data_IF_216467937503
#
_entry.id   IF_216467937503
#
_cell.length_a   1.000
_cell.length_b   1.000
_cell.length_c   1.000
_cell.angle_alpha   90.00
_cell.angle_beta   90.00
_cell.angle_gamma   90.00
#
_symmetry.space_group_name_H-M   'P 1'
#
loop_
_entity.id
_entity.type
_entity.pdbx_description
1 polymer ?
#
# COMPACT_ATOMS: atom_id res chain seq x y z
N UNK A 1 -18.71 8.28 -16.54
CA UNK A 1 -17.82 8.59 -15.56
C UNK A 1 -18.29 8.24 -14.04
N UNK A 2 -17.85 7.42 -12.93
CA UNK A 2 -18.51 7.60 -11.68
C UNK A 2 -17.94 8.71 -10.69
N UNK A 3 -18.87 9.11 -10.26
CA UNK A 3 -19.00 10.44 -9.61
C UNK A 3 -18.40 10.29 -7.85
N UNK A 4 -18.10 11.35 -7.51
CA UNK A 4 -17.43 11.44 -5.98
C UNK A 4 -18.77 10.75 -5.30
N UNK A 5 -19.97 11.33 -5.08
CA UNK A 5 -21.46 10.28 -4.58
C UNK A 5 -21.30 9.11 -5.06
N UNK A 6 -21.23 8.57 -5.85
CA UNK A 6 -21.46 7.56 -6.49
C UNK A 6 -20.01 6.41 -5.73
N UNK A 7 -19.21 6.97 -5.80
CA UNK A 7 -17.73 5.96 -5.10
C UNK A 7 -18.04 5.89 -3.60
N UNK A 8 -18.64 7.80 -3.00
CA UNK A 8 -18.86 7.69 -1.37
C UNK A 8 -19.76 6.48 -1.11
N UNK A 9 -20.98 6.79 -1.67
CA UNK A 9 -22.20 5.24 -1.50
C UNK A 9 -21.69 4.14 -1.42
N UNK A 10 -20.41 3.86 -2.32
CA UNK A 10 -19.69 2.53 -2.74
C UNK A 10 -18.59 1.96 -2.12
N UNK A 11 -18.68 2.75 -1.17
CA UNK A 11 -17.14 3.35 -0.12
C UNK A 11 -17.75 2.67 1.11
N UNK A 12 -18.97 3.12 1.52
CA UNK A 12 -20.05 2.70 2.59
C UNK A 12 -20.79 1.13 2.18
N UNK A 13 -21.05 1.34 1.55
CA UNK A 13 -21.54 -0.39 1.34
C UNK A 13 -20.92 -1.29 1.25
N UNK A 14 -19.59 -1.29 0.70
CA UNK A 14 -18.82 -2.20 0.52
C UNK A 14 -17.76 -2.48 2.00
N UNK A 15 -17.84 -1.44 2.49
CA UNK A 15 -17.17 -1.74 3.78
C UNK A 15 -16.06 -1.11 3.48
N UNK A 16 -15.67 -0.90 2.70
CA UNK A 16 -13.94 0.20 2.31
C UNK A 16 -13.58 1.37 3.20
N UNK A 17 -14.74 2.55 3.39
CA UNK A 17 -14.74 3.06 4.76
C UNK A 17 -16.13 2.93 5.44
N UNK A 18 -16.16 3.87 6.23
CA UNK A 18 -17.30 4.29 7.18
C UNK A 18 -16.85 2.90 8.10
N UNK A 19 -17.92 2.15 8.43
CA UNK A 19 -17.09 1.25 9.72
C UNK A 19 -16.72 0.18 8.63
N UNK A 20 -15.25 -0.69 9.16
CA UNK A 20 -14.87 -1.11 8.30
C UNK A 20 -14.27 -2.59 9.15
N UNK A 21 -13.51 -3.68 8.66
CA UNK A 21 -13.68 -5.18 9.27
C UNK A 21 -12.38 -4.74 10.76
N UNK A 22 -11.60 -4.11 10.66
CA UNK A 22 -10.73 -4.15 11.09
C UNK A 22 -11.04 -3.58 12.85
N UNK A 23 -11.14 -4.29 13.73
CA UNK A 23 -11.07 -4.30 15.04
C UNK A 23 -10.35 -3.10 15.56
N UNK A 24 -10.93 -2.38 16.59
CA UNK A 24 -10.10 -1.21 16.63
C UNK A 24 -8.66 -1.83 18.26
N UNK A 25 -9.21 -2.58 19.21
CA UNK A 25 -8.31 -3.22 19.16
C UNK A 25 -6.87 -4.03 18.29
N UNK A 26 -7.09 -4.06 17.54
CA UNK A 26 -5.85 -4.03 16.32
C UNK A 26 -5.27 -2.98 16.27
N UNK A 27 -5.71 -1.89 15.95
CA UNK A 27 -5.38 -0.77 15.56
C UNK A 27 -4.76 -0.14 16.61
N UNK A 28 -4.86 -0.30 17.88
CA UNK A 28 -4.57 0.23 19.09
C UNK A 28 -3.22 -0.60 18.94
N UNK A 29 -3.27 -1.90 19.04
CA UNK A 29 -2.35 -2.87 19.25
C UNK A 29 -1.37 -2.20 18.46
N UNK A 30 -1.51 -1.90 17.21
CA UNK A 30 -0.58 -1.78 16.10
C UNK A 30 0.61 -0.13 16.27
N UNK A 31 -0.73 0.65 16.88
CA UNK A 31 -0.37 1.86 17.29
C UNK A 31 1.06 1.97 18.51
N UNK A 32 1.05 0.78 19.80
CA UNK A 32 1.75 0.54 21.04
C UNK A 32 2.84 -0.02 20.34
N UNK A 33 2.92 -1.07 19.12
CA UNK A 33 4.36 -2.06 18.51
C UNK A 33 4.54 -0.91 17.59
N UNK A 34 4.06 0.55 17.03
CA UNK A 34 5.12 1.13 16.32
C UNK A 34 5.59 2.25 17.33
N UNK A 35 4.77 2.39 18.49
CA UNK A 35 5.51 3.62 19.21
C UNK A 35 6.68 2.75 19.99
N UNK A 36 6.93 1.45 20.25
CA UNK A 36 7.70 0.04 20.67
C UNK A 36 8.72 0.10 19.84
N UNK A 37 8.61 0.45 18.33
CA UNK A 37 9.71 0.70 17.37
C UNK A 37 9.28 -1.02 16.64
N UNK A 38 8.53 -1.92 17.09
CA UNK A 38 8.56 -3.22 16.39
C UNK A 38 8.69 -3.08 15.23
N UNK A 39 9.43 -3.48 14.32
CA UNK A 39 10.18 -3.85 12.88
C UNK A 39 9.12 -4.46 12.37
N UNK A 40 7.70 -5.13 12.72
CA UNK A 40 7.04 -5.53 11.92
C UNK A 40 5.72 -5.00 11.45
N UNK A 41 5.72 -3.82 12.41
CA UNK A 41 4.98 -2.48 12.03
C UNK A 41 4.97 -1.23 11.30
N UNK A 42 6.60 -0.86 11.60
CA UNK A 42 7.50 -0.10 11.17
C UNK A 42 7.25 -0.05 9.24
N UNK A 43 7.04 -1.64 8.29
CA UNK A 43 7.29 -2.06 7.55
C UNK A 43 8.52 -1.39 6.70
N UNK A 44 9.56 -1.15 7.41
CA UNK A 44 10.43 -0.56 6.82
C UNK A 44 10.90 0.94 6.91
N UNK A 45 10.13 1.74 7.44
CA UNK A 45 10.13 2.84 7.93
C UNK A 45 11.40 3.03 8.98
N UNK A 46 12.45 3.82 9.12
CA UNK A 46 12.99 4.72 10.00
C UNK A 46 12.38 5.69 10.88
N UNK A 47 11.60 5.74 11.56
CA UNK A 47 10.88 7.57 11.77
C UNK A 47 11.75 8.40 12.45
N UNK A 48 12.19 9.18 12.56
CA UNK A 48 13.05 10.29 13.02
C UNK A 48 12.42 10.47 14.13
N UNK A 49 10.71 11.15 14.25
CA UNK A 49 10.09 11.63 15.52
C UNK A 49 10.04 10.51 16.49
N UNK A 50 10.00 11.11 17.36
CA UNK A 50 9.41 10.28 19.09
C UNK A 50 8.02 10.00 18.67
N UNK A 51 7.53 9.16 18.08
CA UNK A 51 6.00 8.55 18.08
C UNK A 51 5.66 7.76 19.36
N UNK A 52 5.28 8.48 20.21
CA UNK A 52 4.21 7.89 21.38
C UNK A 52 2.59 7.31 20.75
N UNK A 53 2.44 6.69 21.76
CA UNK A 53 0.63 6.09 20.88
C UNK A 53 -0.20 6.96 21.22
N UNK A 54 -0.19 7.97 22.04
CA UNK A 54 -1.18 9.33 21.70
C UNK A 54 -1.04 10.37 20.73
N UNK A 55 0.12 10.10 20.02
CA UNK A 55 0.79 11.05 18.74
C UNK A 55 -0.06 10.26 17.55
N UNK A 56 0.34 8.90 17.57
CA UNK A 56 -0.18 7.63 16.53
C UNK A 56 -1.95 7.89 16.68
N UNK A 57 -2.23 7.86 17.82
CA UNK A 57 -4.04 8.25 17.70
C UNK A 57 -4.18 9.38 17.50
N UNK A 58 -3.37 10.62 17.51
CA UNK A 58 -3.93 11.81 16.87
C UNK A 58 -3.88 11.98 15.50
N UNK A 59 -2.80 11.19 15.31
CA UNK A 59 -2.49 11.07 13.66
C UNK A 59 -3.24 10.37 12.89
N UNK A 60 -3.60 9.28 13.48
CA UNK A 60 -4.60 8.11 12.78
C UNK A 60 -6.43 8.97 12.40
N UNK A 61 -6.77 9.71 13.43
CA UNK A 61 -7.65 10.48 14.06
C UNK A 61 -7.41 11.39 12.79
N UNK A 62 -6.70 11.95 12.49
CA UNK A 62 -6.67 13.51 11.77
C UNK A 62 -6.19 12.39 10.19
N UNK A 63 -5.60 11.39 9.93
CA UNK A 63 -5.70 10.61 8.65
C UNK A 63 -6.66 9.96 7.88
N UNK A 64 -7.30 9.26 9.24
CA UNK A 64 -8.33 8.31 8.76
C UNK A 64 -9.31 8.78 9.13
N UNK A 65 -9.26 9.37 10.23
CA UNK A 65 -10.74 9.75 10.96
C UNK A 65 -11.48 9.07 11.57
N UNK A 66 -10.61 7.91 12.42
CA UNK A 66 -10.45 6.53 13.57
C UNK A 66 -10.77 7.99 14.97
N UNK A 67 -11.37 7.40 15.95
CA UNK A 67 -12.12 8.13 17.40
C UNK A 67 -10.49 8.07 17.85
N UNK A 68 -10.18 9.62 18.31
CA UNK A 68 -8.86 10.21 19.05
C UNK A 68 -9.81 9.62 20.64
N UNK A 69 -10.52 9.37 20.74
CA UNK A 69 -10.62 8.75 22.38
C UNK A 69 -9.98 7.66 22.76
N UNK A 70 -9.34 8.19 23.99
CA UNK A 70 -7.90 6.69 24.44
C UNK A 70 -8.91 5.79 25.29
N UNK A 71 -10.54 6.22 25.57
CA UNK A 71 -10.82 5.53 26.20
C UNK A 71 -11.97 4.45 25.17
N UNK A 72 -11.87 5.01 24.29
CA UNK A 72 -12.65 3.79 23.30
C UNK A 72 -11.87 2.56 22.59
N UNK A 73 -11.34 1.43 23.39
CA UNK A 73 -10.64 0.95 23.26
C UNK A 73 -11.45 -0.76 22.56
N UNK A 74 -12.06 -0.33 22.07
CA UNK A 74 -12.95 -1.87 21.44
C UNK A 74 -14.08 -1.40 20.46
N UNK A 75 -14.02 -2.73 19.68
CA UNK A 75 -15.49 -2.55 18.67
C UNK A 75 -14.53 -2.47 17.17
N UNK A 76 -15.58 -2.45 16.25
CA UNK A 76 -15.00 -2.04 14.91
C UNK A 76 -14.22 -0.63 14.98
N UNK A 77 -13.24 -0.34 14.09
CA UNK A 77 -13.11 1.07 13.78
C UNK A 77 -13.69 1.55 12.57
N UNK A 78 -13.20 3.13 11.98
CA UNK A 78 -13.67 3.74 10.91
C UNK A 78 -12.78 4.50 10.23
N UNK A 79 -13.27 4.43 9.09
CA UNK A 79 -12.57 5.61 8.29
C UNK A 79 -13.26 6.04 7.81
N UNK A 80 -13.27 7.61 7.90
CA UNK A 80 -13.97 8.59 7.13
C UNK A 80 -14.14 8.69 5.42
N UNK A 81 -14.85 8.31 4.92
CA UNK A 81 -14.80 8.03 3.54
C UNK A 81 -15.14 9.63 2.60
N UNK A 82 -14.89 10.69 3.22
CA UNK A 82 -14.14 11.90 2.73
C UNK A 82 -12.73 11.99 2.72
N UNK A 83 -11.80 11.37 3.66
CA UNK A 83 -10.48 10.99 4.11
C UNK A 83 -10.31 10.13 2.91
N UNK A 84 -10.60 9.17 2.29
CA UNK A 84 -10.67 8.03 1.65
C UNK A 84 -10.68 8.81 0.13
N UNK A 85 -11.55 9.74 0.03
CA UNK A 85 -11.53 10.55 -1.63
C UNK A 85 -10.81 11.40 -1.32
N UNK A 86 -10.15 11.92 -0.28
CA UNK A 86 -9.66 13.24 -0.85
C UNK A 86 -7.72 12.23 -0.96
N UNK A 87 -7.51 11.15 -0.40
CA UNK A 87 -6.89 10.34 -0.51
C UNK A 87 -6.59 9.88 -1.69
N UNK A 88 -7.42 9.11 -2.46
CA UNK A 88 -7.67 9.11 -4.15
C UNK A 88 -7.20 9.46 -4.91
N UNK A 89 -7.86 11.28 -4.39
CA UNK A 89 -7.81 12.26 -5.31
C UNK A 89 -6.15 12.86 -5.76
N UNK A 90 -5.13 12.64 -4.24
CA UNK A 90 -3.95 12.92 -4.25
C UNK A 90 -3.28 12.03 -4.85
N UNK A 91 -3.84 10.48 -5.03
CA UNK A 91 -2.91 9.46 -5.47
C UNK A 91 -3.34 9.35 -6.75
N UNK A 92 -4.24 9.42 -7.54
CA UNK A 92 -4.88 9.85 -8.82
C UNK A 92 -3.63 10.94 -9.52
N UNK A 93 -3.29 11.72 -8.73
CA UNK A 93 -2.85 12.80 -9.41
C UNK A 93 -1.52 12.69 -9.53
N UNK A 94 -0.54 12.03 -7.82
CA UNK A 94 0.54 11.57 -8.27
C UNK A 94 0.58 10.30 -9.57
N UNK A 95 -0.16 9.38 -10.40
CA UNK A 95 -0.21 8.36 -11.13
C UNK A 95 -0.63 9.25 -12.49
N UNK A 96 -1.24 9.84 -12.51
CA UNK A 96 -1.74 11.10 -13.73
C UNK A 96 0.07 11.85 -14.44
N UNK A 97 1.01 12.35 -12.97
CA UNK A 97 1.64 13.19 -13.53
C UNK A 97 3.20 12.43 -13.90
N UNK A 98 2.66 10.66 -13.15
CA UNK A 98 4.22 9.95 -13.56
C UNK A 98 3.83 9.31 -14.84
N UNK A 99 2.20 9.07 -15.14
CA UNK A 99 2.22 9.07 -16.86
C UNK A 99 2.35 10.36 -18.11
N UNK A 100 1.85 11.26 -17.03
CA UNK A 100 2.08 12.64 -18.49
C UNK A 100 3.88 12.22 -18.55
N UNK A 101 4.93 12.11 -17.51
CA UNK A 101 6.05 12.09 -17.62
C UNK A 101 6.31 10.93 -18.45
N UNK A 102 5.80 9.71 -18.35
CA UNK A 102 6.13 8.74 -18.53
C UNK A 102 7.63 8.18 -17.80
N UNK A 103 7.31 8.14 -16.72
CA UNK A 103 8.43 7.58 -15.66
C UNK A 103 8.98 6.16 -15.44
N UNK A 104 9.99 5.79 -14.92
CA UNK A 104 9.72 4.16 -14.54
C UNK A 104 9.04 4.29 -13.12
N UNK A 105 8.24 2.96 -13.23
CA UNK A 105 7.58 2.73 -11.79
C UNK A 105 7.57 1.84 -11.41
N UNK A 106 7.77 1.37 -10.44
CA UNK A 106 7.56 -0.29 -9.71
C UNK A 106 6.04 -0.34 -8.72
N UNK A 107 5.38 -1.29 -9.36
CA UNK A 107 4.15 -1.27 -8.37
C UNK A 107 4.78 -2.92 -7.51
N UNK A 108 3.99 -2.80 -6.04
CA UNK A 108 4.55 -3.79 -5.46
C UNK A 108 2.69 -4.29 -4.77
N UNK A 109 2.12 -5.01 -4.67
CA UNK A 109 1.33 -5.82 -3.08
C UNK A 109 1.73 -6.60 -2.24
N UNK A 110 2.07 -6.36 -0.64
CA UNK A 110 1.92 -6.87 0.11
C UNK A 110 0.62 -8.15 0.18
N UNK A 111 -0.96 -7.37 -0.06
CA UNK A 111 -2.02 -8.09 -0.06
C UNK A 111 -2.42 -8.58 -2.03
N UNK A 112 -1.53 -10.15 -1.99
CA UNK A 112 -1.91 -10.24 -3.25
C UNK A 112 -3.71 -10.68 -3.58
N UNK A 113 -4.08 -11.45 -2.20
CA UNK A 113 -5.26 -12.06 -2.33
C UNK A 113 -6.42 -10.39 -2.42
N UNK A 114 -5.90 -9.43 -2.17
CA UNK A 114 -6.99 -8.43 -2.42
C UNK A 114 -6.62 -7.38 -3.15
N UNK A 115 -5.57 -7.25 -3.02
CA UNK A 115 -4.99 -5.59 -3.88
C UNK A 115 -4.29 -5.93 -5.30
N UNK A 116 -4.32 -6.90 -5.54
CA UNK A 116 -3.31 -7.51 -6.85
C UNK A 116 -4.32 -6.98 -8.04
N UNK A 117 -5.75 -7.08 -8.62
CA UNK A 117 -6.70 -6.72 -9.08
C UNK A 117 -6.59 -5.17 -9.68
N UNK A 118 -6.60 -4.46 -8.61
CA UNK A 118 -6.80 -3.29 -8.46
C UNK A 118 -4.90 -2.18 -9.10
N UNK A 119 -3.48 -2.93 -8.31
CA UNK A 119 -2.44 -2.56 -8.82
C UNK A 119 -2.11 -2.86 -10.17
N UNK A 120 -2.86 -4.14 -10.89
CA UNK A 120 -2.59 -4.86 -12.27
C UNK A 120 -3.24 -3.59 -13.33
N UNK A 121 -4.63 -3.04 -12.99
CA UNK A 121 -5.00 -2.30 -13.60
C UNK A 121 -4.51 -0.59 -13.68
N UNK A 122 -4.01 -0.59 -12.77
CA UNK A 122 -2.64 0.39 -12.81
C UNK A 122 -1.66 0.49 -13.71
N UNK A 123 -0.83 -0.78 -13.86
CA UNK A 123 0.44 -1.53 -14.63
C UNK A 123 -0.09 -1.26 -15.89
N UNK A 124 -1.17 -1.70 -16.31
CA UNK A 124 -1.24 -1.84 -17.33
C UNK A 124 -2.10 -0.75 -18.41
N UNK A 125 -2.59 0.41 -17.38
CA UNK A 125 -2.52 1.53 -17.75
C UNK A 125 -1.61 2.68 -17.78
N UNK A 126 -0.79 2.47 -16.81
CA UNK A 126 0.59 3.03 -16.88
C UNK A 126 1.59 2.64 -17.59
N UNK A 127 1.59 1.30 -18.75
CA UNK A 127 2.42 0.84 -19.46
C UNK A 127 1.64 1.44 -21.25
N UNK A 128 0.44 1.53 -21.20
CA UNK A 128 -0.20 1.67 -22.10
C UNK A 128 -0.10 3.66 -22.10
N UNK A 129 0.34 4.06 -21.43
CA UNK A 129 0.57 5.77 -21.41
C UNK A 129 2.12 5.59 -21.68
N UNK A 130 3.15 4.95 -21.90
CA UNK A 130 4.33 4.90 -22.14
C UNK A 130 5.22 4.62 -20.96
N UNK A 131 5.00 4.62 -19.78
CA UNK A 131 5.75 4.51 -18.13
C UNK A 131 6.10 2.61 -18.82
N UNK A 132 7.96 3.11 -17.96
CA UNK A 132 8.47 1.60 -17.86
C UNK A 132 7.51 1.07 -16.64
N UNK A 133 7.10 0.14 -16.93
CA UNK A 133 7.03 -0.62 -15.83
C UNK A 133 7.96 -1.90 -15.33
N UNK A 134 8.39 -1.42 -13.98
CA UNK A 134 10.29 -2.22 -13.66
C UNK A 134 9.50 -3.58 -13.84
N UNK A 135 10.34 -4.81 -13.41
CA UNK A 135 10.63 -5.91 -13.13
C UNK A 135 11.28 -6.39 -12.60
N UNK A 136 11.84 -5.64 -11.75
CA UNK A 136 13.59 -6.16 -11.13
C UNK A 136 13.35 -7.56 -9.79
N UNK A 137 14.32 -8.03 -9.72
CA UNK A 137 14.63 -9.11 -8.93
C UNK A 137 14.07 -10.54 -8.73
N UNK A 138 13.29 -10.38 -10.21
CA UNK A 138 12.39 -11.68 -10.52
C UNK A 138 13.13 -12.79 -10.25
N UNK A 139 12.21 -14.12 -9.25
CA UNK A 139 13.40 -14.89 -9.23
C UNK A 139 14.22 -14.77 -8.02
N UNK A 140 14.45 -13.89 -7.65
CA UNK A 140 15.43 -13.45 -6.06
C UNK A 140 14.80 -14.00 -4.70
N UNK A 141 15.24 -14.41 -4.05
CA UNK A 141 15.00 -14.77 -2.71
C UNK A 141 15.25 -13.91 -1.58
N UNK A 142 14.11 -14.12 -0.86
CA UNK A 142 14.22 -12.68 -0.12
C UNK A 142 13.71 -13.64 1.47
N UNK A 143 14.57 -13.67 2.63
CA UNK A 143 14.28 -14.33 3.89
C UNK A 143 13.37 -13.43 4.86
N UNK A 144 11.89 -13.31 5.15
CA UNK A 144 11.24 -12.84 5.98
C UNK A 144 10.98 -13.49 7.59
N UNK A 145 11.06 -12.42 8.38
CA UNK A 145 10.68 -13.24 9.30
C UNK A 145 9.27 -13.16 9.59
N UNK A 146 7.94 -13.96 10.19
CA UNK A 146 7.02 -14.31 10.29
C UNK A 146 6.80 -14.75 11.87
N UNK A 147 5.54 -14.56 11.67
CA UNK A 147 5.55 -15.26 12.98
C UNK A 147 5.71 -16.98 13.46
N UNK A 148 6.00 -17.13 12.05
CA UNK A 148 6.57 -18.61 12.68
C UNK A 148 7.42 -19.33 12.23
N UNK A 149 8.48 -17.95 12.54
CA UNK A 149 9.77 -18.16 12.25
C UNK A 149 10.07 -16.96 10.77
N UNK A 150 11.74 -17.47 10.27
CA UNK A 150 12.42 -16.80 9.09
C UNK A 150 11.66 -18.05 7.61
N UNK A 151 11.57 -17.17 6.82
CA UNK A 151 11.15 -18.09 5.33
C UNK A 151 11.40 -17.68 4.32
N UNK A 152 11.96 -18.40 3.60
CA UNK A 152 12.42 -18.30 2.07
C UNK A 152 10.93 -17.65 1.46
N UNK A 153 11.08 -16.47 0.77
CA UNK A 153 10.03 -16.42 -0.37
C UNK A 153 11.00 -16.00 -1.58
N UNK A 154 10.07 -15.64 -2.93
CA UNK A 154 10.59 -15.80 -4.23
C UNK A 154 10.06 -14.26 -4.69
N UNK A 155 10.70 -13.19 -5.14
CA UNK A 155 9.95 -12.15 -5.61
C UNK A 155 9.53 -12.49 -7.09
N UNK A 156 8.13 -12.45 -7.33
CA UNK A 156 7.67 -12.28 -8.77
C UNK A 156 6.89 -11.45 -8.72
N UNK A 157 6.49 -11.91 -10.43
CA UNK A 157 5.55 -10.42 -10.65
C UNK A 157 4.37 -11.51 -11.42
N UNK A 158 3.33 -10.61 -11.20
CA UNK A 158 2.21 -10.93 -12.28
C UNK A 158 1.76 -9.76 -12.49
N UNK A 159 1.76 -9.88 -14.33
CA UNK A 159 1.51 -8.47 -14.83
C UNK A 159 1.95 -7.22 -14.52
N UNK A 160 2.93 -6.78 -14.37
CA UNK A 160 3.69 -5.70 -13.57
C UNK A 160 3.57 -5.40 -12.39
N UNK A 161 3.07 -6.06 -11.84
CA UNK A 161 3.02 -5.96 -10.47
C UNK A 161 3.82 -7.10 -9.29
N UNK A 162 4.79 -6.72 -8.17
CA UNK A 162 5.54 -7.50 -7.84
C UNK A 162 5.17 -8.01 -6.61
N UNK A 163 4.77 -9.06 -5.73
CA UNK A 163 4.54 -9.91 -4.58
C UNK A 163 5.71 -11.08 -4.36
N UNK A 164 4.93 -11.51 -3.23
CA UNK A 164 5.84 -12.56 -2.56
C UNK A 164 5.62 -14.21 -3.37
N UNK A 165 6.20 -15.27 -3.25
CA UNK A 165 5.60 -16.35 -3.36
C UNK A 165 6.47 -17.24 -2.28
N UNK A 166 5.44 -18.45 -2.17
CA UNK A 166 6.60 -19.56 -1.25
C UNK A 166 7.12 -19.81 -2.25
N UNK A 167 8.94 -20.85 -2.26
CA UNK A 167 9.91 -21.04 -3.53
C UNK A 167 9.07 -22.59 -3.62
N UNK A 168 9.07 -23.18 -4.95
CA UNK A 168 8.36 -24.01 -5.31
C UNK A 168 8.08 -24.26 -7.19
N UNK A 169 8.27 -25.40 -7.64
CA UNK A 169 7.45 -24.95 -8.98
C UNK A 169 6.26 -24.17 -8.88
N UNK A 170 6.58 -23.30 -10.20
CA UNK A 170 5.86 -22.22 -10.42
C UNK A 170 4.25 -22.85 -10.17
N UNK A 171 3.54 -23.11 -8.96
CA UNK A 171 2.54 -23.60 -8.96
C UNK A 171 0.92 -23.44 -9.79
N UNK A 172 0.43 -24.02 -10.15
CA UNK A 172 -0.89 -23.93 -11.48
C UNK A 172 -1.41 -22.40 -11.67
N UNK A 173 -1.04 -21.56 -11.36
CA UNK A 173 -1.21 -20.09 -11.41
C UNK A 173 -2.31 -19.98 -10.19
N UNK A 174 -2.47 -20.67 -9.46
CA UNK A 174 -4.19 -20.31 -8.54
C UNK A 174 -4.14 -19.32 -7.53
N UNK A 175 -2.73 -19.46 -6.86
CA UNK A 175 -2.38 -19.16 -5.87
C UNK A 175 -2.13 -17.19 -5.81
N UNK A 176 -2.46 -16.59 -5.57
CA UNK A 176 -2.11 -15.35 -5.99
C UNK A 176 -0.30 -14.53 -5.32
N UNK A 177 -0.51 -14.81 -4.10
CA UNK A 177 1.13 -14.84 -3.57
C UNK A 177 0.86 -14.93 -1.91
N UNK A 178 1.75 -14.83 -1.21
CA UNK A 178 1.75 -14.96 0.00
C UNK A 178 1.57 -13.03 0.80
N UNK A 179 1.23 -12.86 1.73
CA UNK A 179 0.52 -11.65 2.57
C UNK A 179 2.44 -11.39 3.03
N UNK A 180 2.78 -10.32 2.93
CA UNK A 180 3.57 -9.63 3.86
C UNK A 180 3.41 -8.18 3.70
N UNK A 181 4.01 -7.96 5.13
CA UNK A 181 4.54 -6.60 5.89
C UNK A 181 6.36 -6.30 5.20
N UNK A 182 6.91 -7.49 4.77
CA UNK A 182 8.35 -6.70 4.96
C UNK A 182 8.69 -6.00 3.88
N UNK A 183 9.46 -5.40 4.18
CA UNK A 183 10.11 -4.12 2.87
C UNK A 183 11.10 -4.66 2.65
N UNK A 184 11.53 -6.30 2.31
CA UNK A 184 12.77 -6.59 2.24
C UNK A 184 12.20 -7.24 0.81
N UNK A 185 11.22 -7.51 0.45
CA UNK A 185 11.07 -7.60 -1.30
C UNK A 185 11.26 -6.22 -1.99
N UNK A 186 10.92 -4.98 -2.03
CA UNK A 186 11.33 -3.57 -2.64
C UNK A 186 12.10 -3.29 -2.67
N UNK A 187 13.20 -3.49 -1.07
CA UNK A 187 14.62 -3.24 -1.21
C UNK A 187 15.60 -4.28 -2.09
N UNK A 188 15.05 -5.70 -1.98
CA UNK A 188 15.77 -6.43 -2.98
C UNK A 188 15.75 -5.98 -4.50
N UNK A 189 14.29 -5.28 -4.78
CA UNK A 189 13.89 -5.13 -6.19
C UNK A 189 14.82 -4.15 -6.80
N UNK A 190 14.71 -2.93 -5.81
CA UNK A 190 15.67 -1.48 -5.95
C UNK A 190 17.18 -1.90 -5.75
N UNK A 191 17.69 -2.84 -5.21
CA UNK A 191 18.81 -3.16 -5.10
C UNK A 191 19.30 -4.48 -6.55
N UNK A 192 18.28 -4.82 -6.77
CA UNK A 192 18.69 -5.49 -8.24
C UNK A 192 18.81 -4.52 -9.40
N UNK A 193 18.08 -3.48 -9.51
CA UNK A 193 17.85 -2.75 -10.19
C UNK A 193 19.20 -1.76 -10.79
N UNK A 194 19.46 -1.45 -9.47
CA UNK A 194 20.85 -0.56 -9.23
C UNK A 194 21.83 -1.22 -10.07
N UNK A 195 22.23 -2.69 -9.16
CA UNK A 195 23.55 -3.58 -9.85
C UNK A 195 23.01 -4.16 -11.32
N UNK A 196 22.08 -3.90 -12.05
CA UNK A 196 22.03 -4.34 -13.44
C UNK A 196 22.55 -3.16 -14.25
N UNK A 197 22.67 -1.50 -13.68
CA UNK A 197 22.47 -0.76 -14.01
C UNK A 197 21.83 0.17 -15.07
N UNK A 198 19.87 -0.37 -14.83
CA UNK A 198 19.11 0.00 -15.52
C UNK A 198 18.37 0.90 -14.66
N UNK A 199 17.16 1.32 -14.90
CA UNK A 199 16.41 2.68 -15.16
C UNK A 199 16.02 2.10 -13.14
N UNK A 200 16.15 3.02 -12.06
CA UNK A 200 15.19 3.16 -10.75
C UNK A 200 14.03 3.81 -11.11
N UNK A 201 12.92 3.11 -10.21
CA UNK A 201 11.62 3.65 -10.25
C UNK A 201 11.88 5.34 -9.54
N UNK A 202 10.99 6.23 -10.01
CA UNK A 202 10.60 7.42 -10.24
C UNK A 202 9.47 7.46 -9.00
N UNK A 203 8.81 6.41 -9.05
CA UNK A 203 7.27 6.08 -8.53
C UNK A 203 7.09 4.81 -7.94
N UNK A 204 7.14 4.57 -7.25
CA UNK A 204 6.28 3.27 -5.87
C UNK A 204 5.13 3.05 -5.73
N UNK A 205 4.34 2.55 -6.45
CA UNK A 205 2.83 2.39 -5.95
C UNK A 205 2.82 0.82 -5.60
N UNK A 206 2.28 1.01 -4.08
CA UNK A 206 1.69 -0.65 -3.46
C UNK A 206 0.92 -0.22 -2.51
N UNK A 207 1.70 -0.94 -1.33
CA UNK A 207 0.84 -0.73 -0.23
C UNK A 207 1.91 -1.45 0.98
N UNK A 208 1.81 -1.81 2.35
CA UNK A 208 2.67 -1.87 3.32
C UNK A 208 4.37 -1.66 3.16
N UNK A 209 5.06 -3.01 3.49
CA UNK A 209 6.16 -2.89 3.22
C UNK A 209 6.81 -2.19 1.56
N UNK A 210 6.17 -2.53 0.62
CA UNK A 210 6.88 -1.42 -0.61
C UNK A 210 6.68 0.16 -0.86
N UNK A 211 5.67 0.37 -0.37
CA UNK A 211 5.62 1.57 0.47
C UNK A 211 6.83 2.66 1.03
N UNK A 212 6.86 1.62 2.49
CA UNK A 212 7.42 2.18 3.42
C UNK A 212 8.68 1.94 3.12
N UNK A 213 9.01 0.89 2.23
CA UNK A 213 10.68 0.64 2.10
C UNK A 213 11.14 1.37 1.25
N UNK A 214 10.37 1.87 0.11
CA UNK A 214 11.15 2.31 -1.14
C UNK A 214 10.92 3.90 -0.20
N UNK A 215 10.09 4.99 0.30
CA UNK A 215 9.89 6.22 0.87
C UNK A 215 11.42 6.23 1.55
N UNK A 216 11.44 4.99 2.67
CA UNK A 216 13.03 5.28 3.36
C UNK A 216 13.98 5.20 3.05
N UNK A 217 13.92 4.93 1.44
CA UNK A 217 15.17 5.12 0.59
C UNK A 217 15.13 6.55 -0.06
N UNK A 218 14.29 7.34 -0.44
CA UNK A 218 14.01 8.60 -1.04
C UNK A 218 13.24 8.69 -2.48
N UNK A 219 13.07 7.37 -2.75
CA UNK A 219 11.43 7.20 -3.39
C UNK A 219 10.43 7.96 -3.39
N UNK A 220 10.16 8.27 -4.86
CA UNK A 220 8.52 8.61 -4.71
C UNK A 220 7.96 7.50 -4.11
N UNK A 221 7.03 7.47 -3.12
CA UNK A 221 5.72 6.04 -3.02
C UNK A 221 4.72 6.27 -2.69
N UNK A 222 3.83 6.01 -3.06
CA UNK A 222 2.07 5.81 -2.63
C UNK A 222 1.52 5.11 -2.50
N UNK A 223 0.77 5.00 -1.97
CA UNK A 223 -0.02 3.77 -1.38
C UNK A 223 -1.38 3.70 -0.61
N UNK A 224 -2.02 2.61 -0.47
CA UNK A 224 -3.17 1.83 0.30
C UNK A 224 -3.41 1.47 1.81
N UNK A 225 -4.20 2.21 2.54
CA UNK A 225 -3.09 1.80 4.28
C UNK A 225 -4.65 1.73 4.97
N UNK A 226 -4.54 0.65 5.97
CA UNK A 226 -6.28 0.41 6.41
C UNK A 226 -5.34 0.91 7.87
N UNK A 227 -6.43 0.81 8.81
CA UNK A 227 -6.38 1.72 9.98
C UNK A 227 -5.52 1.25 11.23
N UNK A 228 -4.99 0.00 11.06
CA UNK A 228 -3.82 -0.69 11.76
C UNK A 228 -2.92 -0.80 11.28
N UNK A 229 -2.15 0.41 9.89
CA UNK A 229 -1.34 0.50 9.74
C UNK A 229 -0.37 2.07 9.55
N UNK A 230 -0.25 2.29 10.72
CA UNK A 230 0.46 3.83 11.18
C UNK A 230 1.49 3.87 10.33
N UNK A 231 2.17 3.49 10.33
CA UNK A 231 3.75 3.30 9.61
C UNK A 231 3.33 4.41 8.07
N UNK A 232 2.55 3.94 7.23
CA UNK A 232 2.39 4.74 6.09
C UNK A 232 1.62 5.75 6.44
N UNK A 233 1.07 6.60 7.19
CA UNK A 233 0.66 7.69 7.75
C UNK A 233 2.00 8.14 8.54
N UNK A 234 2.54 7.58 8.63
CA UNK A 234 3.95 8.75 9.53
C UNK A 234 4.36 8.77 8.59
N UNK A 235 4.91 8.21 7.96
CA UNK A 235 5.80 7.88 6.34
C UNK A 235 5.72 9.24 5.74
N UNK A 236 4.02 9.44 5.53
CA UNK A 236 3.17 10.53 4.82
C UNK A 236 3.54 11.87 5.58
N UNK A 237 3.53 11.77 7.42
CA UNK A 237 3.66 12.81 8.24
C UNK A 237 5.32 13.45 8.15
N UNK A 238 5.99 12.62 7.64
CA UNK A 238 7.34 12.96 7.79
C UNK A 238 8.00 12.68 6.35
N UNK A 239 7.34 12.93 5.53
CA UNK A 239 8.11 13.86 3.89
C UNK A 239 8.42 12.26 3.28
N UNK A 240 7.89 10.66 4.30
CA UNK A 240 8.71 9.88 3.68
C UNK A 240 7.68 8.89 2.42
N UNK A 241 6.77 9.28 2.61
CA UNK A 241 5.52 8.71 1.36
C UNK A 241 4.81 9.97 1.40
N UNK A 242 4.49 10.13 0.25
CA UNK A 242 4.08 10.93 -0.93
C UNK A 242 2.57 11.22 0.00
N UNK A 243 1.95 9.99 -0.96
CA UNK A 243 0.22 9.63 -0.51
C UNK A 243 -0.03 8.39 0.37
N UNK A 244 -0.72 8.45 1.40
CA UNK A 244 -1.51 7.34 1.95
C UNK A 244 -2.97 7.65 2.12
N UNK A 245 -3.89 6.79 1.27
CA UNK A 245 -5.16 6.26 1.30
C UNK A 245 -5.67 5.91 2.43
N UNK A 246 -6.51 6.08 2.77
CA UNK A 246 -7.18 5.58 4.05
C UNK A 246 -7.90 4.53 3.49
N UNK A 247 -8.16 2.94 3.23
CA UNK A 247 -8.99 2.32 3.21
C UNK A 247 -8.93 1.05 3.73
N UNK A 248 -10.15 0.33 4.37
CA UNK A 248 -9.58 -1.23 4.17
C UNK A 248 -9.41 -2.05 3.09
N UNK A 249 -8.02 -2.72 3.48
CA UNK A 249 -7.36 -3.85 2.80
C UNK A 249 -7.67 -4.89 2.43
N UNK A 250 -8.61 -5.04 3.35
CA UNK A 250 -9.00 -6.79 3.68
C UNK A 250 -10.12 -6.72 2.94
N UNK A 251 -10.79 -6.00 2.46
CA UNK A 251 -12.45 -6.60 1.57
C UNK A 251 -12.04 -7.15 0.38
N UNK A 252 -13.12 -7.85 -0.28
CA UNK A 252 -13.13 -8.89 -1.68
C UNK A 252 -12.39 -8.34 -2.14
N UNK A 253 -11.83 -8.42 -3.66
CA UNK A 253 -11.31 -7.68 -4.39
C UNK A 253 -11.91 -7.48 -5.61
N UNK A 254 -13.11 -7.35 -5.82
CA UNK A 254 -14.31 -6.93 -6.74
C UNK A 254 -14.81 -5.72 -6.36
N UNK A 255 -14.71 -5.21 -5.31
CA UNK A 255 -15.16 -3.84 -4.24
C UNK A 255 -14.19 -3.06 -4.46
N UNK A 256 -12.64 -3.26 -5.22
CA UNK A 256 -11.69 -1.97 -5.23
C UNK A 256 -12.00 -1.67 -6.73
N UNK A 257 -12.67 -2.33 -7.28
CA UNK A 257 -12.93 -2.24 -8.87
C UNK A 257 -13.54 -0.63 -9.22
N UNK A 258 -14.43 -0.26 -8.45
CA UNK A 258 -15.19 1.12 -8.22
C UNK A 258 -13.67 2.57 -7.95
N UNK A 259 -13.00 1.48 -7.28
CA UNK A 259 -11.86 2.45 -6.94
C UNK A 259 -10.62 2.89 -7.67
N UNK A 260 -10.57 1.59 -8.62
CA UNK A 260 -9.92 0.97 -9.66
C UNK A 260 -10.15 2.49 -11.07
N UNK A 261 -11.02 2.48 -11.49
CA UNK A 261 -12.04 3.19 -12.37
C UNK A 261 -12.12 4.67 -11.90
N UNK A 262 -11.92 4.97 -10.66
CA UNK A 262 -12.30 6.15 -9.94
C UNK A 262 -10.55 6.90 -10.44
N UNK A 263 -9.65 6.06 -10.01
CA UNK A 263 -8.18 6.11 -9.75
C UNK A 263 -8.14 6.93 -11.25
N UNK A 264 -8.49 6.05 -11.98
CA UNK A 264 -8.33 5.91 -13.66
C UNK A 264 -8.58 6.90 -14.65
N UNK A 265 -9.75 7.45 -13.83
CA UNK A 265 -10.06 8.64 -14.70
C UNK A 265 -9.96 9.92 -13.81
N UNK A 266 -9.33 10.23 -12.82
CA UNK A 266 -9.10 10.88 -12.13
C UNK A 266 -7.66 11.19 -12.56
N UNK A 267 -6.58 10.50 -13.06
CA UNK A 267 -5.03 10.24 -13.73
C UNK A 267 -5.49 10.11 -15.30
N UNK A 268 -6.82 10.53 -15.77
CA UNK A 268 -6.73 10.99 -17.36
C UNK A 268 -6.18 9.33 -17.90
N UNK A 269 -6.22 8.04 -17.54
CA UNK A 269 -5.58 6.95 -18.25
C UNK A 269 -6.58 5.65 -18.38
N UNK A 270 -7.95 6.49 -18.53
CA UNK A 270 -9.13 5.95 -18.34
C UNK A 270 -9.00 6.12 -20.34
N UNK A 271 -9.48 4.66 -20.84
CA UNK A 271 -9.49 4.43 -22.62
C UNK A 271 -10.62 4.25 -22.58
#
# INVERSE_FOLDING_TARGET
>A
MLSTGALRAHLLAAGLAGTVATPREESLRSYRLFAARDPRVLLGLDPTGGWGEADLLRLMADKCGVSDDPAHRSGLDVIDPERTLRGLDAFAARVGAAAARRVPVLLGTGHPHRLLGFYVALADALSAAGCLVLTPAQGRCVDITTRFGVRTYVVDYVRGVALVREPGPSGDGREPGAHSHSPLPVRAALESAAEAGGPLPELVIGDHGWVCGAGQLGIEAIGLADTDDPALFVGEAEGQVSVAVPVDDGVRPAFYRPLTRYVLNRACLSR
#
